data_IF_188007131923
#
_entry.id   IF_188007131923
#
_cell.length_a   1.000
_cell.length_b   1.000
_cell.length_c   1.000
_cell.angle_alpha   90.00
_cell.angle_beta   90.00
_cell.angle_gamma   90.00
#
_symmetry.space_group_name_H-M   'P 1'
#
loop_
_entity.id
_entity.type
_entity.pdbx_description
1 polymer ?
#
# COMPACT_ATOMS: atom_id res chain seq x y z
N UNK A 1 22.37 -21.97 -15.88
CA UNK A 1 21.63 -21.04 -15.63
C UNK A 1 21.29 -20.45 -14.68
N UNK A 2 21.70 -19.43 -14.18
CA UNK A 2 21.58 -19.26 -12.57
C UNK A 2 19.96 -18.22 -12.78
N UNK A 3 19.27 -18.48 -11.90
CA UNK A 3 18.65 -17.36 -11.49
C UNK A 3 18.63 -16.05 -10.74
N UNK A 4 18.72 -15.09 -10.20
CA UNK A 4 19.29 -14.21 -9.40
C UNK A 4 17.88 -13.73 -8.21
N UNK A 5 16.56 -13.70 -9.12
CA UNK A 5 15.38 -13.39 -7.91
C UNK A 5 14.00 -13.92 -8.89
N UNK A 6 13.09 -14.72 -8.04
CA UNK A 6 11.61 -14.97 -8.47
C UNK A 6 10.89 -14.12 -7.82
N UNK A 7 10.43 -13.06 -8.58
CA UNK A 7 8.94 -12.22 -7.60
C UNK A 7 7.88 -12.61 -8.44
N UNK A 8 6.85 -13.03 -7.21
CA UNK A 8 5.48 -13.50 -7.89
C UNK A 8 4.95 -12.28 -7.43
N UNK A 9 4.39 -11.39 -8.74
CA UNK A 9 3.58 -10.71 -8.54
C UNK A 9 1.89 -11.40 -8.42
N UNK A 10 1.94 -11.91 -7.45
CA UNK A 10 0.67 -12.52 -7.31
C UNK A 10 0.04 -11.27 -6.76
N UNK A 11 -1.10 -10.80 -7.98
CA UNK A 11 -2.47 -9.82 -7.45
C UNK A 11 -3.68 -10.41 -6.49
N UNK A 12 -3.84 -10.31 -5.84
CA UNK A 12 -5.29 -10.67 -4.74
C UNK A 12 -5.74 -11.36 -5.73
N UNK A 13 -6.40 -13.09 -5.49
CA UNK A 13 -7.82 -12.99 -6.63
C UNK A 13 -8.68 -12.73 -6.75
N UNK A 14 -9.21 -11.26 -5.62
CA UNK A 14 -10.20 -10.64 -5.53
C UNK A 14 -10.91 -9.68 -6.22
N UNK A 15 -11.57 -9.75 -7.16
CA UNK A 15 -12.36 -8.73 -7.70
C UNK A 15 -12.73 -7.51 -7.35
N UNK A 16 -11.31 -6.22 -7.19
CA UNK A 16 -11.33 -5.12 -6.74
C UNK A 16 -12.43 -4.06 -6.84
N UNK A 17 -13.03 -4.23 -8.25
CA UNK A 17 -14.29 -3.48 -8.74
C UNK A 17 -15.71 -3.92 -7.93
N UNK A 18 -15.63 -5.02 -8.00
CA UNK A 18 -16.71 -5.60 -7.96
C UNK A 18 -16.77 -5.52 -6.09
N UNK A 19 -16.05 -5.81 -5.37
CA UNK A 19 -15.94 -5.47 -3.40
C UNK A 19 -16.14 -4.21 -3.59
N UNK A 20 -15.43 -3.07 -4.31
CA UNK A 20 -15.93 -1.27 -3.95
C UNK A 20 -16.99 -1.21 -4.26
N UNK A 21 -18.02 -2.13 -5.00
CA UNK A 21 -19.12 -1.41 -5.08
C UNK A 21 -19.87 -2.24 -3.58
N UNK A 22 -19.61 -3.13 -2.54
CA UNK A 22 -20.37 -3.22 -0.91
C UNK A 22 -20.41 -2.01 -0.72
N UNK A 23 -21.37 -2.59 0.65
CA UNK A 23 -21.47 -1.73 1.82
C UNK A 23 -20.66 -2.28 2.84
N UNK A 24 -19.85 -2.84 2.97
CA UNK A 24 -18.90 -3.40 3.97
C UNK A 24 -18.03 -2.86 4.52
N UNK A 25 -16.84 -2.89 5.31
CA UNK A 25 -15.89 -2.25 5.51
C UNK A 25 -14.42 -2.27 4.71
N UNK A 26 -14.34 -3.33 3.96
CA UNK A 26 -14.00 -3.25 2.73
C UNK A 26 -13.72 -2.82 1.72
N UNK A 27 -15.18 -1.80 1.36
CA UNK A 27 -15.52 -1.26 -0.04
C UNK A 27 -15.30 -0.34 0.75
N UNK A 28 -15.74 0.45 2.03
CA UNK A 28 -15.11 1.42 2.72
C UNK A 28 -13.77 2.41 2.40
N UNK A 29 -12.81 0.90 3.27
CA UNK A 29 -11.59 1.49 2.96
C UNK A 29 -11.06 1.34 1.44
N UNK A 30 -11.15 0.62 0.50
CA UNK A 30 -10.99 1.26 -0.92
C UNK A 30 -11.24 2.15 -1.34
N UNK A 31 -12.41 2.92 -0.88
CA UNK A 31 -12.95 4.19 -1.36
C UNK A 31 -12.18 5.15 -0.61
N UNK A 32 -11.67 5.05 0.57
CA UNK A 32 -10.92 5.44 1.29
C UNK A 32 -9.06 5.93 0.58
N UNK A 33 -8.81 4.89 0.13
CA UNK A 33 -7.49 4.68 -0.78
C UNK A 33 -7.76 4.93 -2.04
N UNK A 34 -8.93 5.07 -2.67
CA UNK A 34 -9.21 5.73 -3.91
C UNK A 34 -9.28 7.06 -3.97
N UNK A 35 -9.33 7.46 -2.50
CA UNK A 35 -9.59 9.01 -2.55
C UNK A 35 -8.22 10.02 -2.70
N UNK A 36 -6.95 9.19 -2.33
CA UNK A 36 -5.66 9.38 -2.39
C UNK A 36 -5.19 9.25 -4.27
N UNK A 37 -5.82 8.43 -4.74
CA UNK A 37 -5.53 8.71 -6.29
C UNK A 37 -5.74 9.70 -6.93
N UNK A 38 -4.71 10.49 -7.82
CA UNK A 38 -4.91 11.67 -8.04
C UNK A 38 -4.70 13.32 -7.38
N UNK A 39 -4.79 12.80 -5.88
CA UNK A 39 -4.26 13.80 -5.32
C UNK A 39 -3.08 14.33 -4.56
N UNK A 40 -2.85 15.08 -4.80
CA UNK A 40 -1.33 15.06 -4.44
C UNK A 40 -1.24 15.79 -2.96
N UNK A 41 -1.61 16.41 -2.71
CA UNK A 41 -1.74 17.17 -1.08
C UNK A 41 -2.21 15.75 -0.72
N UNK A 42 -3.10 14.91 -0.93
CA UNK A 42 -3.06 14.02 0.26
C UNK A 42 -2.16 12.74 0.19
N UNK A 43 -1.61 12.19 -0.64
CA UNK A 43 -0.56 11.86 -1.03
C UNK A 43 0.71 12.02 0.25
N UNK A 44 0.78 13.54 0.08
CA UNK A 44 1.95 14.33 0.70
C UNK A 44 1.51 14.23 2.07
N UNK A 45 0.33 14.60 2.44
CA UNK A 45 0.02 13.86 3.50
C UNK A 45 0.03 12.72 4.36
N UNK A 46 0.73 11.74 3.82
CA UNK A 46 1.15 10.36 4.15
C UNK A 46 2.97 10.52 4.75
N UNK A 47 3.29 11.96 4.38
CA UNK A 47 4.92 11.86 4.46
C UNK A 47 5.50 11.78 6.65
N UNK A 48 4.84 12.66 6.45
CA UNK A 48 4.66 12.67 8.55
C UNK A 48 4.54 11.69 8.80
N UNK A 49 3.50 10.34 8.47
CA UNK A 49 3.39 8.99 9.19
C UNK A 49 5.48 8.43 8.86
N UNK A 50 5.82 8.56 7.50
CA UNK A 50 7.35 7.89 7.56
C UNK A 50 8.39 8.74 8.13
N UNK A 51 8.19 9.50 8.85
CA UNK A 51 9.27 10.38 9.46
C UNK A 51 10.00 9.48 10.29
N UNK A 52 9.40 8.98 11.39
CA UNK A 52 9.81 7.77 12.48
C UNK A 52 10.90 7.33 11.63
N UNK A 53 10.43 6.45 10.59
CA UNK A 53 11.58 5.80 9.34
C UNK A 53 12.95 6.55 8.91
N UNK A 54 12.07 7.30 8.37
CA UNK A 54 13.31 8.58 7.40
C UNK A 54 14.41 8.64 8.90
N UNK A 55 14.14 9.18 9.75
CA UNK A 55 14.78 10.25 10.64
C UNK A 55 15.43 9.29 11.68
N UNK A 56 15.23 7.85 11.67
CA UNK A 56 15.89 7.26 12.22
C UNK A 56 17.82 7.46 12.30
N UNK A 57 18.26 7.61 13.26
CA UNK A 57 19.62 7.61 13.13
C UNK A 57 20.25 6.50 12.26
N UNK A 58 19.98 5.10 12.65
CA UNK A 58 20.09 3.89 12.22
C UNK A 58 19.49 3.49 11.03
N UNK A 59 18.81 3.70 10.37
CA UNK A 59 17.94 3.66 9.47
C UNK A 59 17.79 4.54 8.49
N UNK A 60 17.80 5.76 8.70
CA UNK A 60 17.81 7.11 7.67
C UNK A 60 18.98 7.27 6.80
N UNK A 61 19.97 7.14 7.08
CA UNK A 61 21.09 7.12 6.22
C UNK A 61 21.14 6.27 4.96
N UNK A 62 20.22 4.99 4.86
CA UNK A 62 19.82 3.94 4.49
C UNK A 62 19.07 4.26 3.48
N UNK A 63 17.98 4.82 3.82
CA UNK A 63 16.42 4.98 3.49
C UNK A 63 16.56 7.26 2.55
N UNK A 64 16.39 6.74 1.39
CA UNK A 64 16.32 7.60 0.09
C UNK A 64 14.65 8.18 1.01
N UNK A 65 14.31 9.57 0.78
CA UNK A 65 13.23 10.23 1.11
C UNK A 65 12.20 10.26 -0.30
N UNK A 66 11.41 9.04 -0.17
CA UNK A 66 10.29 8.97 -1.23
C UNK A 66 9.82 10.21 -1.95
N UNK A 67 9.57 10.03 -3.23
CA UNK A 67 9.06 10.97 -3.99
C UNK A 67 7.43 11.05 -3.87
N UNK A 68 6.55 11.82 -4.59
CA UNK A 68 5.27 11.93 -4.52
C UNK A 68 4.92 9.95 -5.64
N UNK A 69 5.67 9.75 -6.58
CA UNK A 69 5.59 8.49 -6.99
C UNK A 69 5.82 7.20 -6.09
N UNK A 70 6.95 7.25 -5.65
CA UNK A 70 7.19 5.95 -4.22
C UNK A 70 6.21 6.53 -3.49
N UNK A 71 4.97 7.08 -2.93
CA UNK A 71 4.24 7.41 -2.07
C UNK A 71 3.03 6.88 -2.43
N UNK A 72 2.74 7.11 -3.90
CA UNK A 72 1.45 6.37 -4.60
C UNK A 72 2.05 4.74 -4.90
N UNK A 73 3.53 4.36 -5.22
CA UNK A 73 3.65 2.97 -4.94
C UNK A 73 3.44 2.27 -4.11
N UNK A 74 4.00 3.27 -2.36
CA UNK A 74 3.56 2.63 -1.36
C UNK A 74 2.06 2.16 -0.71
N UNK A 75 1.46 3.31 -1.22
CA UNK A 75 -0.03 2.91 -0.85
C UNK A 75 -1.07 2.08 -1.28
N UNK A 76 -0.76 1.92 -3.03
CA UNK A 76 -0.94 0.43 -3.52
C UNK A 76 -0.40 -0.60 -2.61
N UNK A 77 0.48 -0.88 -2.38
CA UNK A 77 1.16 -2.10 -1.41
C UNK A 77 0.40 -2.19 -0.26
N UNK A 78 0.60 -0.88 0.48
CA UNK A 78 -0.11 -1.07 1.29
C UNK A 78 -1.56 -1.37 1.46
N UNK A 79 -2.54 -0.98 0.16
CA UNK A 79 -3.72 -1.52 -0.05
C UNK A 79 -4.09 -2.69 0.07
N UNK A 80 -2.61 -3.88 -0.85
CA UNK A 80 -2.68 -4.78 -0.93
C UNK A 80 -2.40 -5.69 -0.06
N UNK A 81 -1.42 -5.36 0.54
CA UNK A 81 -1.46 -6.27 2.03
C UNK A 81 -2.61 -6.03 2.93
N UNK A 82 -2.82 -5.01 3.49
CA UNK A 82 -3.98 -4.52 3.90
C UNK A 82 -5.20 -5.32 3.99
N UNK A 83 -5.65 -5.54 2.36
CA UNK A 83 -6.32 -6.33 1.43
C UNK A 83 -6.12 -7.78 2.14
N UNK A 84 -5.38 -8.35 2.03
CA UNK A 84 -5.04 -9.92 2.12
C UNK A 84 -5.45 -9.64 3.93
N UNK A 85 -4.95 -9.02 4.83
CA UNK A 85 -5.53 -9.16 5.94
C UNK A 85 -6.58 -8.98 6.26
N UNK A 86 -7.93 -8.52 5.62
CA UNK A 86 -9.08 -7.75 5.88
C UNK A 86 -10.08 -9.12 4.81
N UNK A 87 -9.31 -9.59 4.08
CA UNK A 87 -10.32 -10.83 3.29
C UNK A 87 -9.30 -12.31 3.56
N UNK A 88 -8.48 -12.62 4.37
CA UNK A 88 -7.70 -13.62 4.93
C UNK A 88 -8.85 -14.63 5.90
N UNK A 89 -10.05 -15.09 5.02
CA UNK A 89 -10.37 -16.35 5.41
C UNK A 89 -9.39 -17.53 6.08
N UNK A 90 -8.29 -17.29 6.23
CA UNK A 90 -7.07 -18.26 7.10
C UNK A 90 -6.57 -18.16 7.85
N UNK A 91 -6.93 -17.30 8.71
CA UNK A 91 -6.28 -17.35 10.09
C UNK A 91 -6.83 -18.20 11.29
N UNK A 92 -6.92 -19.53 11.17
CA UNK A 92 -7.37 -20.56 12.18
C UNK A 92 -6.85 -20.36 13.55
#
# INVERSE_FOLDING_TARGET
>A
VWIERIEMEARPEIDIEERRAGQDFVADFLQVVEGYRGDTDRLESLRPHLDPLIQSQRAGRLIEEPSVADLAAYLEQAQDICLDYLTDEGGA
#
